data_IF_128171971755
#
_entry.id   IF_128171971755
#
_cell.length_a   1.000
_cell.length_b   1.000
_cell.length_c   1.000
_cell.angle_alpha   90.00
_cell.angle_beta   90.00
_cell.angle_gamma   90.00
#
_symmetry.space_group_name_H-M   'P 1'
#
loop_
_entity.id
_entity.type
_entity.pdbx_description
1 polymer ?
#
# COMPACT_ATOMS: atom_id res chain seq x y z
N UNK A 1 13.86 -4.58 -65.94
CA UNK A 1 13.44 -4.78 -63.84
C UNK A 1 13.25 -3.32 -63.94
N UNK A 2 12.14 -3.00 -63.56
CA UNK A 2 12.18 -1.47 -62.62
C UNK A 2 12.01 -1.42 -61.37
N UNK A 3 13.44 -0.49 -61.16
CA UNK A 3 13.58 -0.06 -59.86
C UNK A 3 12.94 1.00 -59.59
N UNK A 4 11.60 1.71 -58.95
CA UNK A 4 11.18 2.62 -58.51
C UNK A 4 12.25 2.66 -57.28
N UNK A 5 12.87 3.71 -57.54
CA UNK A 5 13.78 4.15 -56.03
C UNK A 5 12.62 4.81 -55.06
N UNK A 6 12.81 4.72 -53.86
CA UNK A 6 12.11 5.28 -52.64
C UNK A 6 12.39 7.27 -52.86
N UNK A 7 11.20 7.65 -52.94
CA UNK A 7 11.41 9.03 -53.41
C UNK A 7 11.20 9.31 -51.73
N UNK A 8 12.30 11.01 -51.82
CA UNK A 8 12.74 11.33 -50.37
C UNK A 8 11.33 11.42 -49.60
N UNK A 9 10.71 11.69 -49.81
CA UNK A 9 9.51 12.42 -49.30
C UNK A 9 8.48 11.49 -48.52
N UNK A 10 8.55 10.20 -49.29
CA UNK A 10 8.20 8.90 -48.66
C UNK A 10 8.95 9.07 -47.39
N UNK A 11 10.13 8.96 -47.59
CA UNK A 11 11.08 8.20 -46.43
C UNK A 11 10.99 9.67 -45.24
N UNK A 12 11.06 10.41 -45.63
CA UNK A 12 10.60 11.84 -44.85
C UNK A 12 8.70 11.37 -43.78
N UNK A 13 7.89 11.23 -44.71
CA UNK A 13 6.76 10.94 -44.46
C UNK A 13 6.64 9.52 -43.14
N UNK A 14 7.54 8.48 -43.68
CA UNK A 14 7.63 7.85 -43.14
C UNK A 14 8.46 7.80 -41.84
N UNK A 15 9.12 8.36 -41.96
CA UNK A 15 10.20 8.74 -40.48
C UNK A 15 9.09 9.88 -39.38
N UNK A 16 8.37 11.10 -39.80
CA UNK A 16 7.36 11.56 -39.79
C UNK A 16 6.39 10.48 -38.59
N UNK A 17 5.67 9.35 -39.26
CA UNK A 17 4.63 8.33 -38.64
C UNK A 17 5.47 7.82 -37.64
N UNK A 18 6.54 7.21 -38.09
CA UNK A 18 7.92 6.38 -36.85
C UNK A 18 7.91 7.11 -35.61
N UNK A 19 8.07 8.71 -35.99
CA UNK A 19 8.49 9.34 -34.43
C UNK A 19 7.26 9.46 -33.63
N UNK A 20 5.94 9.87 -34.02
CA UNK A 20 4.46 9.73 -33.70
C UNK A 20 4.39 8.66 -32.67
N UNK A 21 4.92 7.11 -33.56
CA UNK A 21 4.14 6.46 -33.02
C UNK A 21 5.46 5.74 -31.75
N UNK A 22 6.34 5.78 -31.95
CA UNK A 22 7.40 5.73 -30.55
C UNK A 22 7.20 6.50 -29.47
N UNK A 23 6.87 7.45 -30.18
CA UNK A 23 6.48 8.65 -28.82
C UNK A 23 5.63 8.49 -28.15
N UNK A 24 4.69 8.49 -28.77
CA UNK A 24 3.40 7.82 -28.03
C UNK A 24 3.31 6.71 -26.96
N UNK A 25 4.00 5.34 -27.58
CA UNK A 25 4.28 4.35 -26.97
C UNK A 25 5.18 4.49 -25.66
N UNK A 26 6.15 5.40 -25.73
CA UNK A 26 7.09 5.92 -24.53
C UNK A 26 5.95 6.59 -23.38
N UNK A 27 5.38 7.65 -23.82
CA UNK A 27 4.06 8.14 -23.09
C UNK A 27 3.44 7.63 -22.42
N UNK A 28 2.93 6.26 -23.15
CA UNK A 28 2.32 5.27 -21.93
C UNK A 28 2.89 4.54 -20.77
N UNK A 29 4.19 4.40 -21.15
CA UNK A 29 4.99 3.61 -20.08
C UNK A 29 5.49 4.79 -19.31
N UNK A 30 5.68 5.64 -19.09
CA UNK A 30 6.17 6.93 -18.15
C UNK A 30 5.00 7.09 -17.15
N UNK A 31 3.29 7.13 -18.02
CA UNK A 31 2.69 7.20 -17.04
C UNK A 31 2.48 6.19 -16.02
N UNK A 32 2.95 4.76 -16.51
CA UNK A 32 2.79 3.68 -15.82
C UNK A 32 3.40 3.55 -14.36
N UNK A 33 4.36 4.32 -14.53
CA UNK A 33 5.38 3.77 -13.10
C UNK A 33 4.67 4.60 -11.84
N UNK A 34 4.15 5.91 -11.58
CA UNK A 34 3.36 6.38 -10.61
C UNK A 34 1.59 5.42 -10.47
N UNK A 35 1.21 5.23 -10.92
CA UNK A 35 -0.08 4.14 -10.64
C UNK A 35 0.33 2.61 -9.98
N UNK A 36 1.44 1.91 -10.44
CA UNK A 36 1.56 1.41 -9.74
C UNK A 36 2.66 0.95 -8.42
N UNK A 37 3.12 2.25 -8.48
CA UNK A 37 3.78 2.45 -6.71
C UNK A 37 2.76 2.64 -5.64
N UNK A 38 1.13 3.42 -6.25
CA UNK A 38 0.21 3.58 -5.26
C UNK A 38 -0.22 2.18 -4.99
N UNK A 39 -0.28 1.81 -5.70
CA UNK A 39 -1.50 0.32 -5.56
C UNK A 39 -0.21 -0.73 -4.58
N UNK A 40 0.85 -1.08 -5.22
CA UNK A 40 1.95 -1.53 -4.06
C UNK A 40 1.89 -1.32 -2.87
N UNK A 41 2.10 -0.20 -2.65
CA UNK A 41 1.77 -0.36 -1.58
C UNK A 41 0.50 -0.16 -0.73
N UNK A 42 -0.74 0.22 -1.16
CA UNK A 42 -2.10 -0.03 -0.53
C UNK A 42 -2.23 -1.73 -0.17
N UNK A 43 -1.47 -2.90 -1.08
CA UNK A 43 -1.56 -4.19 -0.86
C UNK A 43 -1.11 -4.19 0.25
N UNK A 44 0.59 -3.74 0.50
CA UNK A 44 1.27 -3.76 2.05
C UNK A 44 0.71 -3.65 2.97
N UNK A 45 -0.18 -2.24 2.38
CA UNK A 45 -0.52 -1.58 4.25
C UNK A 45 -1.96 -3.03 4.76
N UNK A 46 -2.59 -3.21 3.56
CA UNK A 46 -3.37 -4.59 4.22
C UNK A 46 -2.71 -5.71 4.32
N UNK A 47 -1.43 -6.01 3.97
CA UNK A 47 -1.24 -7.19 4.83
C UNK A 47 -0.40 -6.64 6.04
N UNK A 48 0.23 -5.47 6.26
CA UNK A 48 0.14 -5.53 7.73
C UNK A 48 -0.78 -5.25 8.73
N UNK A 49 -2.42 -4.93 8.46
CA UNK A 49 -3.50 -4.71 8.72
C UNK A 49 -3.83 -6.58 9.16
N UNK A 50 -3.36 -7.56 8.39
CA UNK A 50 -3.99 -8.43 8.43
C UNK A 50 -3.20 -9.33 9.07
N UNK A 51 -1.65 -9.39 9.38
CA UNK A 51 -0.49 -9.62 10.19
C UNK A 51 -0.92 -9.27 11.63
N UNK A 52 -1.53 -7.94 11.85
CA UNK A 52 -1.73 -7.71 13.21
C UNK A 52 -2.98 -8.01 13.71
N UNK A 53 -4.07 -8.28 12.72
CA UNK A 53 -5.60 -9.07 12.97
C UNK A 53 -4.94 -10.61 13.38
N UNK A 54 -4.39 -11.23 12.47
CA UNK A 54 -4.34 -12.33 12.97
C UNK A 54 -3.14 -13.01 14.57
N UNK A 55 -2.39 -11.67 14.79
CA UNK A 55 -1.72 -11.75 15.72
C UNK A 55 -2.71 -11.50 17.31
N UNK A 56 -3.81 -10.45 17.26
CA UNK A 56 -4.98 -10.20 17.95
C UNK A 56 -5.76 -11.42 18.26
N UNK A 57 -5.80 -12.16 17.16
CA UNK A 57 -6.66 -13.74 17.32
C UNK A 57 -6.08 -14.53 17.73
N UNK A 58 -5.12 -14.74 17.76
CA UNK A 58 -4.27 -15.71 18.48
C UNK A 58 -4.19 -14.87 19.78
N UNK A 59 -4.03 -13.88 20.21
CA UNK A 59 -4.23 -13.25 21.82
C UNK A 59 -6.11 -13.73 22.59
N UNK A 60 -7.00 -13.84 21.40
CA UNK A 60 -8.43 -14.17 22.11
C UNK A 60 -8.31 -15.89 22.47
N UNK A 61 -7.66 -15.60 23.69
CA UNK A 61 -7.84 -16.95 24.20
C UNK A 61 -9.37 -17.18 24.96
N UNK A 62 -9.88 -18.41 25.19
CA UNK A 62 -11.28 -18.59 26.03
C UNK A 62 -10.71 -18.10 27.68
N UNK A 63 -9.68 -19.05 28.21
CA UNK A 63 -9.25 -18.34 29.68
C UNK A 63 -8.66 -16.97 29.82
N UNK A 64 -8.20 -16.09 29.35
CA UNK A 64 -7.87 -14.69 29.14
C UNK A 64 -8.81 -13.77 28.52
N UNK A 65 -9.98 -13.83 28.35
CA UNK A 65 -10.69 -12.93 28.23
C UNK A 65 -11.48 -12.44 29.05
N UNK A 66 -11.95 -11.11 29.87
CA UNK A 66 -11.74 -9.77 28.65
C UNK A 66 -11.03 -9.50 28.90
N UNK A 67 -9.93 -9.68 29.44
CA UNK A 67 -8.98 -8.20 30.23
C UNK A 67 -7.45 -8.42 29.92
N UNK A 68 -7.11 -9.49 29.22
CA UNK A 68 -5.23 -9.73 29.07
C UNK A 68 -4.93 -8.98 28.33
N UNK A 69 -3.90 -8.76 28.14
CA UNK A 69 -2.94 -8.12 27.50
C UNK A 69 -3.50 -7.12 26.16
N UNK A 70 -2.98 -7.68 25.05
CA UNK A 70 -2.98 -6.56 23.71
C UNK A 70 -4.31 -6.54 23.41
N UNK A 71 -5.27 -7.27 24.31
CA UNK A 71 -6.62 -6.78 23.44
C UNK A 71 -7.40 -5.99 25.29
N UNK A 72 -6.85 -5.50 25.69
CA UNK A 72 -7.47 -4.80 26.72
C UNK A 72 -7.98 -3.44 25.77
N UNK A 73 -9.01 -3.14 26.40
CA UNK A 73 -9.45 -1.96 25.87
C UNK A 73 -8.88 -0.43 25.90
N UNK A 74 -8.81 0.27 24.74
CA UNK A 74 -8.02 1.20 24.60
C UNK A 74 -7.48 1.19 23.19
N UNK A 75 -6.23 2.20 23.01
CA UNK A 75 -5.67 2.68 21.63
C UNK A 75 -4.19 1.72 22.22
N UNK A 76 -3.58 1.24 21.07
CA UNK A 76 -2.16 0.28 21.47
C UNK A 76 -1.27 0.87 20.53
N UNK A 77 -0.15 1.10 20.99
CA UNK A 77 1.06 1.54 20.04
C UNK A 77 1.01 2.86 19.36
N UNK A 78 0.39 3.61 20.43
CA UNK A 78 0.48 5.24 19.99
C UNK A 78 1.59 5.81 20.24
N UNK A 79 2.76 5.44 20.72
CA UNK A 79 4.09 6.37 21.05
C UNK A 79 5.02 5.47 20.36
N UNK A 80 5.23 4.45 19.45
CA UNK A 80 6.09 3.72 19.07
C UNK A 80 5.59 2.45 17.89
N UNK A 81 6.09 3.57 16.82
CA UNK A 81 5.83 2.57 15.49
C UNK A 81 6.32 1.29 15.35
N UNK A 82 6.07 0.28 15.45
CA UNK A 82 6.79 -0.83 14.76
C UNK A 82 7.13 -0.62 13.47
N UNK A 83 8.63 -0.21 12.99
CA UNK A 83 9.31 0.22 11.83
C UNK A 83 8.83 -1.10 10.84
N UNK A 84 7.77 -0.76 9.90
CA UNK A 84 7.48 -1.58 9.05
C UNK A 84 8.64 -2.10 8.25
N UNK A 85 8.50 -3.57 7.65
CA UNK A 85 9.57 -4.12 6.74
C UNK A 85 9.24 -3.36 5.49
N UNK A 86 10.99 -2.83 5.55
CA UNK A 86 11.38 -2.01 3.98
C UNK A 86 11.68 -0.16 4.85
N UNK A 87 11.50 -0.23 6.25
CA UNK A 87 11.92 1.02 6.66
C UNK A 87 13.46 1.36 7.30
N UNK A 88 14.05 0.89 6.54
CA UNK A 88 15.55 0.84 6.59
C UNK A 88 16.02 2.48 6.45
N UNK A 89 15.97 3.39 6.92
CA UNK A 89 16.69 4.71 6.86
C UNK A 89 15.99 5.56 5.95
N UNK A 90 16.62 7.45 6.26
CA UNK A 90 15.52 8.06 5.79
C UNK A 90 15.46 7.79 4.16
N UNK A 91 14.90 7.69 3.97
CA UNK A 91 14.09 7.26 2.57
C UNK A 91 13.55 5.87 2.13
N UNK A 92 13.47 5.06 3.43
CA UNK A 92 12.34 4.00 2.97
C UNK A 92 11.08 4.13 2.34
N UNK A 93 10.71 2.90 1.80
CA UNK A 93 9.19 2.90 1.17
C UNK A 93 8.47 3.12 2.17
N UNK A 94 8.00 3.75 3.50
CA UNK A 94 7.57 3.97 4.86
C UNK A 94 8.20 5.01 5.76
N UNK A 95 9.07 5.54 5.05
CA UNK A 95 9.61 6.44 5.99
C UNK A 95 8.23 7.29 6.88
N UNK A 96 8.25 7.56 8.10
CA UNK A 96 7.43 8.10 8.87
C UNK A 96 5.66 7.10 9.11
N UNK A 97 5.98 5.94 8.39
CA UNK A 97 4.52 5.07 8.17
C UNK A 97 4.36 3.97 9.52
N UNK A 98 3.35 4.21 10.13
CA UNK A 98 3.07 3.70 11.72
C UNK A 98 1.95 2.87 11.60
N UNK A 99 1.61 1.82 12.44
CA UNK A 99 0.97 0.67 12.75
C UNK A 99 0.29 1.04 14.06
N UNK A 100 -1.30 1.10 13.86
CA UNK A 100 -1.65 1.35 15.59
C UNK A 100 -2.69 0.37 15.41
N UNK A 101 -3.53 -0.27 16.71
CA UNK A 101 -5.10 -0.68 16.62
C UNK A 101 -5.54 -0.28 18.44
N UNK A 102 -6.78 0.16 17.81
CA UNK A 102 -7.92 0.62 18.92
C UNK A 102 -8.85 -0.61 19.31
N UNK A 103 -9.03 -1.16 20.70
CA UNK A 103 -9.77 -2.04 21.05
C UNK A 103 -11.11 -1.40 21.93
N UNK A 104 -12.29 -1.51 21.32
CA UNK A 104 -13.65 -1.30 22.29
C UNK A 104 -14.21 -2.27 22.63
N UNK A 105 -14.68 -1.81 23.85
CA UNK A 105 -15.55 -3.21 24.48
C UNK A 105 -16.72 -2.79 23.45
N UNK A 106 -17.81 -3.82 23.51
CA UNK A 106 -19.06 -3.90 23.13
C UNK A 106 -19.64 -4.20 24.10
N UNK A 107 -20.48 -3.52 24.38
CA UNK A 107 -21.27 -4.01 26.40
C UNK A 107 -23.20 -4.49 25.72
N UNK A 108 -23.16 -5.39 26.23
CA UNK A 108 -24.87 -5.74 26.39
C UNK A 108 -25.42 -5.70 27.64
N UNK A 109 -26.35 -4.91 28.38
CA UNK A 109 -26.82 -5.34 29.57
C UNK A 109 -25.17 -5.20 30.72
N UNK A 110 -24.32 -4.20 30.42
CA UNK A 110 -23.10 -4.11 31.16
C UNK A 110 -22.13 -5.07 31.05
N UNK A 111 -22.28 -6.32 30.32
CA UNK A 111 -21.74 -7.21 30.26
C UNK A 111 -20.88 -7.17 28.71
N UNK A 112 -19.58 -7.71 28.62
CA UNK A 112 -18.99 -7.75 27.23
C UNK A 112 -19.32 -8.21 26.78
N UNK A 113 -19.80 -8.43 25.61
CA UNK A 113 -20.64 -9.41 24.31
C UNK A 113 -18.84 -9.37 23.64
N UNK A 114 -18.74 -8.89 22.57
CA UNK A 114 -17.16 -8.99 21.87
C UNK A 114 -16.42 -7.66 22.13
N UNK A 115 -15.44 -7.40 21.40
CA UNK A 115 -14.23 -6.45 21.25
C UNK A 115 -14.36 -6.20 19.56
N UNK A 116 -14.01 -4.76 19.51
CA UNK A 116 -14.29 -4.11 18.00
C UNK A 116 -12.64 -3.83 18.08
N UNK A 117 -11.98 -4.29 16.57
CA UNK A 117 -10.72 -4.22 17.21
C UNK A 117 -10.82 -3.47 15.74
N UNK A 118 -9.95 -1.94 15.49
CA UNK A 118 -9.73 -1.03 14.19
C UNK A 118 -8.54 -1.14 14.47
N UNK A 119 -7.16 -1.67 13.36
CA UNK A 119 -6.54 -1.09 12.94
C UNK A 119 -6.15 0.17 11.88
N UNK A 120 -5.74 0.77 12.32
CA UNK A 120 -4.52 2.01 11.59
C UNK A 120 -3.37 1.66 11.09
N UNK A 121 -3.15 1.80 9.56
CA UNK A 121 -2.08 1.90 9.30
C UNK A 121 -1.51 3.32 8.52
N UNK A 122 -0.92 4.36 8.89
CA UNK A 122 -0.26 5.25 8.51
C UNK A 122 0.69 5.33 7.41
N UNK A 123 0.60 5.52 6.27
CA UNK A 123 2.08 6.32 5.71
C UNK A 123 2.04 7.13 4.57
N UNK A 124 3.80 7.78 3.89
CA UNK A 124 3.06 8.39 3.38
C UNK A 124 3.35 8.25 2.01
N UNK A 125 2.53 8.97 0.88
CA UNK A 125 2.41 8.96 -0.25
C UNK A 125 4.03 9.66 -0.84
N UNK A 126 4.44 8.78 -2.02
CA UNK A 126 5.41 8.86 -3.30
C UNK A 126 4.92 10.11 -3.44
N UNK A 127 5.62 11.50 -3.46
CA UNK A 127 5.45 12.52 -3.99
C UNK A 127 6.03 12.39 -5.22
N UNK A 128 5.53 13.06 -6.59
CA UNK A 128 6.01 12.95 -7.91
C UNK A 128 7.34 13.73 -8.00
#
# INVERSE_FOLDING_TARGET
MNNRGLTLIEVIISALILSIAVGGILLVFTTEKGVVSHTGRRVQAMDFTRQTLEQLKNAVGADTWPAAGDLSSGTHNSEGFLTLPGDFGPGGRFAGAGRSYTVNDVLDSGDIIYKSVTVTVDWSEPTE
#
